data_IF_681317879705
#
_entry.id   IF_681317879705
#
_cell.length_a   1.000
_cell.length_b   1.000
_cell.length_c   1.000
_cell.angle_alpha   90.00
_cell.angle_beta   90.00
_cell.angle_gamma   90.00
#
_symmetry.space_group_name_H-M   'P 1'
#
loop_
_entity.id
_entity.type
_entity.pdbx_description
1 polymer ?
#
# COMPACT_ATOMS: atom_id res chain seq x y z
N UNK A 1 20.69 31.01 26.81
CA UNK A 1 19.98 31.02 25.49
C UNK A 1 20.32 29.93 24.93
N UNK A 2 19.57 28.93 25.47
CA UNK A 2 19.72 27.43 24.82
C UNK A 2 18.45 26.50 24.21
N UNK A 3 17.42 26.90 24.46
CA UNK A 3 16.05 26.23 23.92
C UNK A 3 15.80 26.29 22.56
N UNK A 4 15.88 27.60 21.62
CA UNK A 4 15.54 27.68 20.57
C UNK A 4 16.39 26.99 19.89
N UNK A 5 17.67 26.54 19.92
CA UNK A 5 18.29 25.50 18.81
C UNK A 5 17.57 24.24 18.82
N UNK A 6 17.42 23.67 20.41
CA UNK A 6 16.82 22.26 20.51
C UNK A 6 15.42 22.45 19.54
N UNK A 7 14.97 23.18 19.76
CA UNK A 7 13.07 23.43 19.45
C UNK A 7 13.41 23.59 18.13
N UNK A 8 14.11 23.86 17.13
CA UNK A 8 14.48 24.25 15.42
C UNK A 8 14.53 22.76 15.31
N UNK A 9 15.77 22.19 15.85
CA UNK A 9 16.48 20.52 15.45
C UNK A 9 14.80 19.44 15.82
N UNK A 10 14.45 19.62 16.80
CA UNK A 10 13.04 18.76 17.38
C UNK A 10 12.08 19.42 15.74
N UNK A 11 11.78 20.24 15.45
CA UNK A 11 11.02 20.15 14.35
C UNK A 11 11.28 19.92 13.51
N UNK A 12 12.81 20.03 12.87
CA UNK A 12 13.28 19.42 11.89
C UNK A 12 13.72 17.76 12.05
N UNK A 13 13.19 17.28 12.67
CA UNK A 13 13.50 15.84 13.09
C UNK A 13 11.91 15.24 12.78
N UNK A 14 11.13 15.86 13.56
CA UNK A 14 9.46 16.13 13.32
C UNK A 14 9.12 16.09 11.99
N UNK A 15 9.39 17.00 11.20
CA UNK A 15 9.49 16.77 9.73
C UNK A 15 9.62 16.34 8.76
N UNK A 16 11.06 16.08 9.00
CA UNK A 16 11.95 14.40 8.27
C UNK A 16 11.24 12.91 8.78
N UNK A 17 11.19 12.87 9.60
CA UNK A 17 10.09 11.62 10.36
C UNK A 17 8.93 11.51 9.41
N UNK A 18 8.38 12.51 9.51
CA UNK A 18 7.12 12.73 8.77
C UNK A 18 7.34 12.76 7.33
N UNK A 19 8.13 13.44 6.53
CA UNK A 19 8.61 12.91 6.03
C UNK A 19 8.36 11.47 5.09
N UNK A 20 9.21 11.03 6.04
CA UNK A 20 9.72 9.33 5.72
C UNK A 20 8.75 8.91 5.80
N UNK A 21 7.77 8.68 7.14
CA UNK A 21 6.23 8.15 7.05
C UNK A 21 5.52 8.63 5.80
N UNK A 22 4.83 9.74 5.38
CA UNK A 22 4.37 9.63 4.28
C UNK A 22 5.00 8.77 3.17
N UNK A 23 6.12 9.04 2.86
CA UNK A 23 6.98 8.04 1.90
C UNK A 23 6.73 6.66 1.97
N UNK A 24 6.45 5.73 3.11
CA UNK A 24 6.43 4.37 3.74
C UNK A 24 5.27 4.59 3.21
N UNK A 25 4.02 5.09 3.47
CA UNK A 25 3.05 5.08 3.08
C UNK A 25 2.65 4.80 1.80
N UNK A 26 2.76 5.83 1.11
CA UNK A 26 2.61 6.06 -0.51
C UNK A 26 3.31 4.28 -1.04
N UNK A 27 4.64 3.88 -0.45
CA UNK A 27 5.00 3.10 -0.98
C UNK A 27 4.61 1.79 -0.84
N UNK A 28 4.36 1.37 0.32
CA UNK A 28 3.34 0.25 0.80
C UNK A 28 1.51 0.56 -0.37
N UNK A 29 1.13 1.53 -0.35
CA UNK A 29 -0.22 1.66 -1.21
C UNK A 29 0.01 1.36 -2.30
N UNK A 30 1.32 1.62 -3.23
CA UNK A 30 1.49 1.32 -4.51
C UNK A 30 2.08 -0.53 -4.68
N UNK A 31 2.66 -1.01 -3.66
CA UNK A 31 2.71 -2.13 -3.88
C UNK A 31 1.70 -3.24 -3.44
N UNK A 32 0.93 -2.67 -2.83
CA UNK A 32 -0.27 -3.54 -2.40
C UNK A 32 -1.31 -2.96 -3.61
N UNK A 33 -1.40 -1.93 -4.30
CA UNK A 33 -2.47 -1.75 -5.55
C UNK A 33 -1.30 -3.20 -6.18
N UNK A 34 -0.12 -3.02 -6.81
CA UNK A 34 0.34 -3.59 -7.94
C UNK A 34 0.31 -5.34 -7.63
N UNK A 35 0.24 -6.01 -6.42
CA UNK A 35 -0.55 -7.60 -6.39
C UNK A 35 -2.03 -7.50 -5.73
N UNK A 36 -2.63 -6.26 -6.01
CA UNK A 36 -4.14 -6.13 -6.10
C UNK A 36 -4.61 -6.91 -4.70
N UNK A 37 -4.29 -6.55 -3.89
CA UNK A 37 -4.38 -6.69 -2.27
C UNK A 37 -5.04 -5.01 -1.82
N UNK A 38 -5.80 -5.44 -0.73
CA UNK A 38 -5.81 -4.30 0.34
C UNK A 38 -5.22 -3.73 1.05
N UNK A 39 -5.13 -2.46 1.56
CA UNK A 39 -4.04 -1.93 2.22
C UNK A 39 -4.66 -1.89 4.03
N UNK A 40 -4.21 -1.80 4.71
CA UNK A 40 -4.50 -1.21 6.48
C UNK A 40 -3.93 -0.37 6.56
N UNK A 41 -4.90 0.74 6.93
CA UNK A 41 -4.37 2.02 7.29
C UNK A 41 -4.97 2.53 8.65
N UNK A 42 -4.08 2.83 9.61
CA UNK A 42 -4.81 3.48 10.80
C UNK A 42 -6.16 2.24 11.23
N UNK A 43 -5.78 0.65 10.87
CA UNK A 43 -6.49 -0.33 11.66
C UNK A 43 -7.66 -0.34 10.51
N UNK A 44 -8.06 0.69 9.56
CA UNK A 44 -9.16 0.37 8.86
C UNK A 44 -8.66 -0.14 7.36
N UNK A 45 -9.36 -1.09 6.55
CA UNK A 45 -9.10 -2.17 5.19
C UNK A 45 -9.60 -1.20 4.30
N UNK A 46 -8.62 -0.95 3.24
CA UNK A 46 -9.18 -0.13 1.94
C UNK A 46 -8.50 -1.01 0.52
N UNK A 47 -9.72 -1.21 -0.47
CA UNK A 47 -9.66 -1.93 -1.11
C UNK A 47 -8.98 -0.59 -2.13
N UNK A 48 -7.93 -0.76 -3.11
CA UNK A 48 -7.36 -0.09 -4.03
C UNK A 48 -8.23 -0.12 -5.48
N UNK A 49 -8.53 -1.38 -5.83
CA UNK A 49 -9.28 -2.07 -6.75
C UNK A 49 -10.73 -1.71 -7.31
N UNK A 50 -11.56 -0.70 -8.47
CA UNK A 50 -12.82 -0.84 -8.65
C UNK A 50 -13.02 -1.88 -8.80
N UNK A 51 -14.67 -2.42 -8.67
CA UNK A 51 -15.44 -3.25 -8.96
C UNK A 51 -15.13 -4.33 -10.19
N UNK A 52 -14.74 -3.02 -11.16
CA UNK A 52 -14.28 -3.97 -12.28
C UNK A 52 -12.89 -4.39 -12.61
N UNK A 53 -11.93 -3.95 -11.54
CA UNK A 53 -10.50 -4.59 -11.40
C UNK A 53 -11.19 -6.15 -10.79
N UNK A 54 -11.34 -5.80 -9.37
CA UNK A 54 -12.08 -7.10 -9.12
C UNK A 54 -12.62 -8.27 -9.42
N UNK A 55 -13.50 -8.16 -10.47
CA UNK A 55 -14.15 -9.16 -11.25
C UNK A 55 -13.26 -9.49 -12.08
N UNK A 56 -12.66 -8.96 -12.70
CA UNK A 56 -11.30 -9.58 -14.03
C UNK A 56 -10.36 -10.56 -12.60
N UNK A 57 -9.88 -9.95 -12.31
CA UNK A 57 -9.06 -10.96 -10.80
C UNK A 57 -9.32 -12.46 -10.47
N UNK A 58 -10.69 -11.94 -10.40
CA UNK A 58 -11.66 -13.47 -10.07
C UNK A 58 -12.17 -14.29 -11.17
N UNK A 59 -12.13 -13.74 -12.38
CA UNK A 59 -12.09 -14.45 -13.85
C UNK A 59 -10.84 -14.85 -13.95
N UNK A 60 -9.58 -14.32 -14.06
CA UNK A 60 -8.27 -14.66 -14.35
C UNK A 60 -7.91 -16.10 -12.96
N UNK A 61 -8.52 -15.74 -11.46
CA UNK A 61 -8.11 -16.76 -10.93
C UNK A 61 -8.87 -18.51 -11.40
N UNK A 62 -10.23 -18.05 -11.55
CA UNK A 62 -11.01 -19.44 -12.37
C UNK A 62 -10.25 -19.86 -13.10
N UNK A 63 -10.23 -18.71 -14.55
CA UNK A 63 -9.58 -19.33 -15.61
C UNK A 63 -8.08 -19.90 -15.41
N UNK A 64 -7.12 -19.74 -14.36
CA UNK A 64 -6.17 -20.39 -14.41
C UNK A 64 -6.44 -22.03 -13.60
N UNK A 65 -7.08 -21.40 -12.50
CA UNK A 65 -7.78 -23.07 -12.01
C UNK A 65 -8.05 -24.50 -12.55
N UNK A 66 -9.05 -23.61 -13.58
CA UNK A 66 -9.64 -24.61 -14.83
C UNK A 66 -8.43 -25.15 -15.58
N UNK A 67 -7.39 -24.01 -16.15
CA UNK A 67 -6.12 -24.87 -17.45
C UNK A 67 -5.45 -25.39 -16.41
N UNK A 68 -5.02 -25.21 -15.41
CA UNK A 68 -4.41 -25.88 -14.29
C UNK A 68 -5.20 -27.54 -14.57
N UNK A 69 -6.43 -27.87 -13.95
CA UNK A 69 -7.33 -28.85 -13.97
C UNK A 69 -7.03 -29.61 -15.46
N UNK A 70 -7.31 -28.87 -16.44
CA UNK A 70 -7.35 -29.34 -17.90
C UNK A 70 -5.58 -29.80 -18.26
N UNK A 71 -4.35 -29.51 -17.38
CA UNK A 71 -3.55 -30.14 -17.93
C UNK A 71 -3.09 -28.61 -19.06
N UNK A 72 -3.57 -27.60 -18.92
CA UNK A 72 -3.38 -26.38 -20.61
C UNK A 72 -2.21 -25.62 -19.59
N UNK A 73 -1.05 -25.29 -20.21
CA UNK A 73 0.34 -24.81 -19.87
C UNK A 73 -0.03 -23.77 -20.38
#
# INVERSE_FOLDING_TARGET
MSNNITDLTNNEIFRLGMAAGRKQLADHIQHQFEIGKPVEINGELYWLKNARQNLIDIMDDIESTWNEEQGIN
#
